data_IF_932753118510
#
_entry.id   IF_932753118510
#
_cell.length_a   1.000
_cell.length_b   1.000
_cell.length_c   1.000
_cell.angle_alpha   90.00
_cell.angle_beta   90.00
_cell.angle_gamma   90.00
#
_symmetry.space_group_name_H-M   'P 1'
#
loop_
_entity.id
_entity.type
_entity.pdbx_description
1 polymer ?
#
# COMPACT_ATOMS: atom_id res chain seq x y z
N UNK A 1 9.33 -43.04 -48.44
CA UNK A 1 8.64 -42.15 -47.78
C UNK A 1 8.61 -42.03 -46.56
N UNK A 2 9.94 -42.11 -45.61
CA UNK A 2 10.22 -41.82 -44.35
C UNK A 2 11.24 -41.08 -44.31
N UNK A 3 10.64 -39.80 -44.06
CA UNK A 3 11.79 -38.24 -43.46
C UNK A 3 10.45 -37.60 -42.41
N UNK A 4 9.36 -38.11 -42.46
CA UNK A 4 8.23 -37.05 -42.27
C UNK A 4 8.30 -36.79 -40.30
N UNK A 5 8.39 -37.80 -39.72
CA UNK A 5 8.29 -37.63 -38.14
C UNK A 5 9.33 -37.72 -37.29
N UNK A 6 10.52 -37.46 -37.97
CA UNK A 6 11.62 -37.28 -36.95
C UNK A 6 11.60 -35.67 -36.63
N UNK A 7 11.35 -34.97 -37.17
CA UNK A 7 11.79 -33.38 -37.07
C UNK A 7 10.43 -32.87 -36.01
N UNK A 8 9.29 -33.67 -35.43
CA UNK A 8 8.16 -33.23 -34.73
C UNK A 8 8.74 -33.45 -33.30
N UNK A 9 9.85 -34.48 -33.01
CA UNK A 9 10.01 -34.98 -31.27
C UNK A 9 11.31 -34.28 -31.41
N UNK A 10 12.21 -33.11 -31.99
CA UNK A 10 12.97 -32.05 -31.65
C UNK A 10 12.80 -30.62 -31.16
N UNK A 11 11.09 -30.43 -31.74
CA UNK A 11 10.79 -29.24 -31.03
C UNK A 11 10.11 -29.55 -30.14
N UNK A 12 9.70 -30.80 -29.28
CA UNK A 12 9.35 -30.55 -28.17
C UNK A 12 10.06 -30.71 -26.83
N UNK A 13 11.40 -31.21 -27.07
CA UNK A 13 12.23 -30.93 -26.17
C UNK A 13 12.86 -29.25 -25.85
N UNK A 14 12.75 -28.48 -26.66
CA UNK A 14 13.41 -27.45 -26.96
C UNK A 14 12.29 -25.94 -25.62
N UNK A 15 10.99 -26.57 -25.58
CA UNK A 15 10.43 -25.75 -24.57
C UNK A 15 10.25 -26.12 -23.39
N UNK A 16 10.79 -26.93 -23.17
CA UNK A 16 10.50 -27.84 -21.52
C UNK A 16 11.92 -27.08 -21.02
N UNK A 17 13.22 -26.61 -21.41
CA UNK A 17 14.16 -25.68 -20.70
C UNK A 17 13.79 -24.62 -20.34
N UNK A 18 13.13 -23.62 -21.48
CA UNK A 18 12.83 -22.43 -20.97
C UNK A 18 11.66 -21.85 -20.43
N UNK A 19 10.81 -22.79 -20.26
CA UNK A 19 9.98 -21.81 -19.01
C UNK A 19 10.30 -22.46 -17.76
N UNK A 20 11.41 -23.03 -17.12
CA UNK A 20 12.32 -23.56 -15.93
C UNK A 20 12.73 -22.23 -15.78
N UNK A 21 13.69 -21.85 -16.96
CA UNK A 21 14.33 -20.42 -16.65
C UNK A 21 13.76 -19.29 -16.70
N UNK A 22 12.90 -19.27 -17.73
CA UNK A 22 11.72 -18.05 -17.16
C UNK A 22 11.31 -17.80 -15.89
N UNK A 23 10.68 -18.62 -15.19
CA UNK A 23 10.00 -19.31 -14.17
C UNK A 23 11.05 -18.51 -12.77
N UNK A 24 11.99 -19.55 -13.18
CA UNK A 24 13.14 -18.93 -12.28
C UNK A 24 13.58 -17.25 -11.92
N UNK A 25 13.53 -16.34 -12.91
CA UNK A 25 13.87 -15.52 -13.44
C UNK A 25 12.44 -14.53 -13.41
N UNK A 26 11.64 -14.91 -13.43
CA UNK A 26 10.22 -14.83 -12.71
C UNK A 26 10.69 -14.60 -10.79
N UNK A 27 10.79 -15.49 -10.35
CA UNK A 27 11.05 -15.36 -8.62
C UNK A 27 11.80 -15.06 -8.47
N UNK A 28 12.98 -14.82 -9.09
CA UNK A 28 14.12 -14.33 -8.26
C UNK A 28 13.77 -12.37 -8.22
N UNK A 29 13.58 -11.99 -9.48
CA UNK A 29 12.86 -10.80 -9.88
C UNK A 29 11.91 -10.55 -8.58
N UNK A 30 10.50 -11.12 -8.21
CA UNK A 30 9.88 -10.81 -7.39
C UNK A 30 10.20 -10.55 -6.41
N UNK A 31 11.28 -11.81 -5.49
CA UNK A 31 12.49 -11.79 -4.28
C UNK A 31 12.97 -10.13 -4.50
N UNK A 32 13.81 -10.25 -5.50
CA UNK A 32 14.43 -8.65 -5.79
C UNK A 32 13.73 -7.03 -5.40
N UNK A 33 12.33 -7.45 -6.33
CA UNK A 33 11.87 -6.27 -6.17
C UNK A 33 10.85 -6.00 -4.82
N UNK A 34 10.66 -7.34 -3.92
CA UNK A 34 10.52 -7.24 -2.45
C UNK A 34 11.15 -6.41 -1.35
N UNK A 35 12.62 -6.31 -1.58
CA UNK A 35 14.20 -6.42 -1.10
C UNK A 35 14.04 -5.01 -1.41
N UNK A 36 14.26 -4.37 -2.46
CA UNK A 36 14.87 -3.11 -3.19
C UNK A 36 13.25 -2.04 -3.00
N UNK A 37 12.62 -2.53 -3.38
CA UNK A 37 11.05 -1.84 -3.78
C UNK A 37 11.36 -1.29 -4.91
N UNK A 38 12.80 -1.31 -5.58
CA UNK A 38 12.80 -0.70 -7.10
C UNK A 38 12.48 -1.56 -8.02
N UNK A 39 12.05 -1.29 -8.95
CA UNK A 39 12.06 -2.09 -10.70
C UNK A 39 13.50 -2.13 -11.33
N UNK A 40 13.86 -1.07 -10.78
CA UNK A 40 14.59 -0.62 -12.11
C UNK A 40 16.17 -1.00 -11.57
N UNK A 41 15.96 -1.03 -9.64
CA UNK A 41 17.33 -2.02 -9.38
C UNK A 41 17.12 -3.88 -9.82
N UNK A 42 15.95 -4.12 -9.23
CA UNK A 42 15.50 -5.20 -9.47
C UNK A 42 15.86 -5.69 -10.91
N UNK A 43 15.60 -5.52 -11.61
CA UNK A 43 16.11 -5.71 -12.89
C UNK A 43 17.48 -5.58 -13.34
N UNK A 44 18.13 -4.65 -12.82
CA UNK A 44 19.40 -4.99 -13.23
C UNK A 44 19.48 -6.12 -12.73
N UNK A 45 19.35 -6.20 -11.18
CA UNK A 45 20.20 -7.33 -10.51
C UNK A 45 19.67 -8.80 -10.91
N UNK A 46 18.49 -8.94 -11.76
CA UNK A 46 18.28 -10.26 -12.29
C UNK A 46 18.42 -10.43 -13.61
N UNK A 47 19.53 -9.03 -14.07
CA UNK A 47 19.85 -9.37 -15.78
C UNK A 47 18.89 -9.52 -16.49
N UNK A 48 17.46 -8.76 -16.57
CA UNK A 48 16.20 -9.23 -17.02
C UNK A 48 15.68 -7.36 -17.05
N UNK A 49 15.74 -7.21 -18.73
CA UNK A 49 15.00 -6.03 -19.20
C UNK A 49 13.38 -5.51 -18.66
N UNK A 50 13.24 -4.86 -18.38
CA UNK A 50 11.66 -4.28 -17.97
C UNK A 50 10.71 -4.50 -19.17
N UNK A 51 11.46 -4.30 -20.31
CA UNK A 51 10.09 -4.50 -21.33
C UNK A 51 9.64 -6.45 -21.33
N UNK A 52 10.95 -7.08 -20.63
CA UNK A 52 10.70 -8.36 -20.64
C UNK A 52 9.53 -8.50 -19.28
N UNK A 53 9.91 -8.02 -18.44
CA UNK A 53 8.90 -7.75 -17.17
C UNK A 53 7.28 -7.27 -17.23
N UNK A 54 7.24 -6.54 -17.84
CA UNK A 54 6.15 -6.30 -18.96
C UNK A 54 5.36 -7.17 -19.77
N UNK A 55 6.38 -8.27 -20.35
CA UNK A 55 5.27 -9.12 -21.03
C UNK A 55 5.39 -10.08 -20.36
N UNK A 56 5.96 -10.23 -19.23
CA UNK A 56 5.76 -11.06 -18.26
C UNK A 56 4.19 -10.89 -17.47
N UNK A 57 4.34 -9.73 -16.99
CA UNK A 57 2.79 -9.18 -16.69
C UNK A 57 1.42 -9.27 -17.48
N UNK A 58 1.90 -9.25 -19.01
CA UNK A 58 0.37 -9.58 -19.76
C UNK A 58 0.07 -11.04 -20.26
N UNK A 59 1.56 -11.75 -20.01
CA UNK A 59 1.43 -13.27 -20.53
C UNK A 59 1.18 -14.22 -19.04
N UNK A 60 1.61 -13.74 -18.29
CA UNK A 60 1.11 -14.27 -17.00
C UNK A 60 0.57 -14.08 -15.77
N UNK A 61 -0.60 -13.92 -15.42
CA UNK A 61 -1.67 -13.77 -14.87
C UNK A 61 -1.16 -13.57 -13.03
N UNK A 62 -0.54 -15.15 -13.37
CA UNK A 62 -0.08 -14.94 -11.47
C UNK A 62 1.25 -14.22 -10.95
N UNK A 63 2.17 -13.98 -11.69
CA UNK A 63 3.18 -13.29 -12.09
C UNK A 63 2.47 -11.52 -11.40
N UNK A 64 1.79 -11.38 -12.27
CA UNK A 64 1.22 -9.98 -12.47
C UNK A 64 0.05 -9.48 -10.99
N UNK A 65 -0.07 -10.76 -10.37
CA UNK A 65 -0.43 -10.86 -9.11
C UNK A 65 0.45 -10.58 -8.19
N UNK A 66 1.53 -11.05 -8.03
CA UNK A 66 2.78 -11.01 -7.12
C UNK A 66 2.90 -9.70 -7.25
N UNK A 67 3.24 -9.08 -8.58
CA UNK A 67 4.04 -8.07 -9.00
C UNK A 67 3.15 -6.82 -7.76
N UNK A 68 1.63 -6.98 -8.54
CA UNK A 68 1.01 -6.03 -8.27
C UNK A 68 0.70 -6.19 -6.69
N UNK A 69 1.04 -6.86 -5.72
CA UNK A 69 1.03 -6.74 -4.52
C UNK A 69 2.43 -6.58 -4.07
N UNK A 70 3.06 -6.30 -4.70
CA UNK A 70 5.05 -5.88 -4.31
C UNK A 70 4.94 -4.08 -4.67
N UNK A 71 4.33 -3.66 -5.73
CA UNK A 71 4.17 -2.38 -6.27
C UNK A 71 2.74 -1.57 -6.14
N UNK A 72 1.61 -2.45 -6.08
CA UNK A 72 0.25 -1.48 -5.24
C UNK A 72 0.20 -1.73 -4.25
N UNK A 73 0.91 -0.59 -3.69
CA UNK A 73 0.48 -0.46 -2.35
C UNK A 73 2.00 0.54 -2.25
N UNK A 74 1.38 1.80 -2.29
CA UNK A 74 1.79 3.32 -2.09
C UNK A 74 2.23 3.48 -0.77
N UNK A 75 3.74 3.92 -0.34
CA UNK A 75 3.93 4.08 0.96
C UNK A 75 3.06 4.49 1.90
N UNK A 76 2.50 4.96 1.41
CA UNK A 76 1.05 5.40 1.94
C UNK A 76 -0.04 4.55 2.47
N UNK A 77 -0.15 3.51 1.85
CA UNK A 77 -1.03 2.94 1.93
C UNK A 77 -0.61 1.90 3.17
N UNK A 78 1.03 1.39 2.76
CA UNK A 78 2.07 0.81 4.31
C UNK A 78 1.65 1.62 5.42
N UNK A 79 2.20 2.75 5.34
CA UNK A 79 1.93 3.69 6.51
C UNK A 79 0.71 4.21 7.32
N UNK A 80 -0.10 3.44 6.88
CA UNK A 80 -1.47 3.86 7.32
C UNK A 80 -1.55 3.96 8.73
N UNK A 81 -1.07 4.68 9.42
CA UNK A 81 -1.45 5.48 10.40
C UNK A 81 -2.96 5.78 10.46
N UNK A 82 -3.69 5.16 11.14
CA UNK A 82 -4.90 5.28 10.82
C UNK A 82 -5.69 6.59 10.80
N UNK A 83 -5.86 7.21 9.94
CA UNK A 83 -6.31 8.89 9.97
C UNK A 83 -7.61 8.84 10.79
N UNK A 84 -8.09 7.84 11.20
CA UNK A 84 -8.89 8.05 12.22
C UNK A 84 -8.45 8.53 13.51
N UNK A 85 -7.75 7.63 14.39
CA UNK A 85 -6.21 7.78 15.23
C UNK A 85 -5.76 9.06 14.99
N UNK A 86 -5.16 9.78 14.20
CA UNK A 86 -4.76 10.38 13.77
C UNK A 86 -5.77 11.87 14.52
N UNK A 87 -6.86 11.53 13.67
CA UNK A 87 -7.83 13.03 14.40
C UNK A 87 -8.09 12.51 15.44
N UNK A 88 -8.50 11.02 16.15
CA UNK A 88 -9.08 11.33 17.47
C UNK A 88 -7.88 11.89 18.51
N UNK A 89 -6.70 11.59 18.27
CA UNK A 89 -5.54 12.36 18.56
C UNK A 89 -5.29 13.50 18.64
N UNK A 90 -5.74 14.54 17.63
CA UNK A 90 -6.02 15.64 17.59
C UNK A 90 -7.43 16.42 18.60
N UNK A 91 -8.05 15.57 18.32
CA UNK A 91 -9.30 16.15 19.20
C UNK A 91 -9.18 15.62 20.87
N UNK A 92 -8.37 14.60 20.97
CA UNK A 92 -8.14 14.37 22.33
C UNK A 92 -7.28 15.70 22.92
N UNK A 93 -6.16 15.71 22.07
CA UNK A 93 -5.64 17.33 22.85
C UNK A 93 -6.37 18.64 22.65
N UNK A 94 -7.69 18.63 22.44
CA UNK A 94 -8.49 19.35 22.46
C UNK A 94 -8.51 20.63 21.00
N UNK A 95 -8.07 19.81 20.06
CA UNK A 95 -8.41 20.76 18.60
C UNK A 95 -10.24 20.29 18.48
N UNK A 96 -10.43 21.48 17.36
CA UNK A 96 -11.67 21.94 17.25
C UNK A 96 -11.73 20.67 16.04
N UNK A 97 -12.93 20.19 15.60
CA UNK A 97 -13.19 19.40 14.40
C UNK A 97 -12.25 19.63 13.24
N UNK A 98 -12.80 20.90 12.87
CA UNK A 98 -12.51 21.49 12.08
C UNK A 98 -10.47 21.36 11.77
N UNK A 99 -9.95 21.74 12.81
CA UNK A 99 -8.89 22.08 12.77
C UNK A 99 -8.20 20.21 13.37
N UNK A 100 -8.40 19.45 13.70
CA UNK A 100 -8.25 18.18 13.93
C UNK A 100 -8.26 17.10 12.53
N UNK A 101 -9.50 17.56 11.59
CA UNK A 101 -9.48 17.35 9.91
C UNK A 101 -8.36 18.17 9.39
N UNK A 102 -8.03 19.01 9.38
CA UNK A 102 -6.93 19.66 8.16
C UNK A 102 -5.58 19.25 8.96
N UNK A 103 -4.81 19.07 10.22
CA UNK A 103 -3.50 18.70 10.66
C UNK A 103 -3.53 17.21 10.23
N UNK A 104 -4.39 16.57 10.01
CA UNK A 104 -4.80 14.92 9.64
C UNK A 104 -4.88 14.99 8.22
N UNK A 105 -4.58 15.74 7.70
CA UNK A 105 -5.06 15.64 6.39
C UNK A 105 -6.23 15.30 6.03
N UNK A 106 -7.27 15.02 6.20
CA UNK A 106 -8.67 14.60 6.00
C UNK A 106 -9.64 15.60 5.77
N UNK A 107 -10.34 15.63 4.65
CA UNK A 107 -11.85 15.88 4.51
C UNK A 107 -12.40 15.56 5.81
N UNK A 108 -13.25 17.18 5.71
CA UNK A 108 -14.58 17.08 6.75
C UNK A 108 -15.72 16.30 6.08
N UNK A 109 -15.54 15.62 4.84
CA UNK A 109 -16.24 15.01 4.17
C UNK A 109 -15.73 13.21 4.99
N UNK A 110 -15.17 13.09 4.70
CA UNK A 110 -14.46 11.78 4.77
C UNK A 110 -14.84 11.82 6.38
N UNK A 111 -14.51 12.50 7.31
CA UNK A 111 -15.03 12.72 9.05
C UNK A 111 -16.47 12.91 9.42
N UNK A 112 -17.17 12.67 8.32
CA UNK A 112 -18.47 12.86 8.56
C UNK A 112 -19.16 11.53 8.28
N UNK A 113 -18.30 11.08 7.01
CA UNK A 113 -18.63 9.52 6.19
C UNK A 113 -18.50 8.28 7.22
N UNK A 114 -17.15 8.68 8.11
CA UNK A 114 -16.89 7.94 9.35
C UNK A 114 -17.49 8.12 10.26
N UNK A 115 -17.83 8.74 10.79
CA UNK A 115 -19.44 9.10 11.98
C UNK A 115 -20.16 8.19 11.69
N UNK A 116 -20.55 8.29 9.89
CA UNK A 116 -21.87 7.17 9.86
C UNK A 116 -21.46 5.82 9.58
N UNK A 117 -21.08 5.64 9.15
CA UNK A 117 -20.58 4.04 8.90
C UNK A 117 -19.87 3.38 10.04
N UNK A 118 -19.29 4.18 11.09
CA UNK A 118 -18.15 3.61 11.65
C UNK A 118 -19.01 3.64 13.04
N UNK A 119 -19.84 3.18 13.80
CA UNK A 119 -20.27 3.61 15.19
C UNK A 119 -19.15 3.66 16.39
N UNK A 120 -17.91 2.54 16.34
CA UNK A 120 -16.72 2.81 17.35
C UNK A 120 -16.33 4.18 17.59
N UNK A 121 -15.74 4.73 16.05
CA UNK A 121 -15.54 6.13 16.18
C UNK A 121 -16.34 7.22 16.31
N UNK A 122 -17.60 7.18 16.10
CA UNK A 122 -18.34 8.23 16.47
C UNK A 122 -18.67 8.06 17.60
N UNK A 123 -18.48 6.83 19.02
CA UNK A 123 -18.58 6.66 20.28
C UNK A 123 -17.24 7.14 20.53
N UNK A 124 -16.19 6.78 20.21
CA UNK A 124 -15.01 7.77 20.89
C UNK A 124 -15.32 8.93 20.41
N UNK A 125 -15.29 9.84 19.31
CA UNK A 125 -15.37 11.35 18.87
C UNK A 125 -16.50 11.94 20.13
N UNK A 126 -17.36 11.30 20.77
CA UNK A 126 -18.80 11.73 21.39
C UNK A 126 -17.96 11.42 22.72
N UNK A 127 -17.40 11.33 23.25
CA UNK A 127 -16.62 10.91 24.23
C UNK A 127 -15.63 11.77 24.27
N UNK A 128 -14.78 12.06 23.93
CA UNK A 128 -14.28 13.46 23.51
C UNK A 128 -14.68 14.60 24.14
N UNK A 129 -15.69 14.68 23.03
CA UNK A 129 -16.66 16.09 23.36
C UNK A 129 -17.17 16.23 24.54
N UNK A 130 -17.71 15.04 25.39
CA UNK A 130 -17.79 14.57 26.84
C UNK A 130 -16.92 15.17 27.70
N UNK A 131 -15.28 14.84 27.36
CA UNK A 131 -14.61 15.05 28.15
C UNK A 131 -14.57 16.59 28.28
N UNK A 132 -14.53 17.40 27.48
CA UNK A 132 -14.19 18.45 26.74
C UNK A 132 -15.67 19.58 27.84
N UNK A 133 -16.94 19.21 27.49
CA UNK A 133 -17.96 19.47 27.77
C UNK A 133 -17.80 19.70 29.28
N UNK A 134 -17.41 18.52 30.09
CA UNK A 134 -17.52 18.96 31.45
C UNK A 134 -16.33 20.10 31.86
N UNK A 135 -14.99 20.18 30.90
CA UNK A 135 -14.54 20.80 31.33
C UNK A 135 -14.00 22.37 30.47
N UNK A 136 -15.79 22.74 30.29
CA UNK A 136 -15.81 24.19 29.67
C UNK A 136 -15.76 25.18 31.02
N UNK A 137 -16.00 25.19 32.38
CA UNK A 137 -15.81 25.73 33.29
C UNK A 137 -14.82 26.62 33.79
N UNK A 138 -13.76 25.66 32.74
CA UNK A 138 -12.42 26.80 33.05
C UNK A 138 -11.75 26.64 31.30
N UNK A 139 -11.87 27.93 30.51
CA UNK A 139 -11.63 27.75 29.02
C UNK A 139 -9.96 27.18 29.17
N UNK A 140 -9.65 26.16 28.17
CA UNK A 140 -8.46 26.02 27.71
C UNK A 140 -7.92 26.88 26.99
N UNK A 141 -6.98 27.67 27.38
CA UNK A 141 -6.43 28.62 25.84
C UNK A 141 -4.95 27.79 26.05
N UNK A 142 -4.84 27.47 24.55
CA UNK A 142 -3.32 26.79 24.26
C UNK A 142 -2.20 27.75 24.76
N UNK A 143 -1.17 27.05 25.49
CA UNK A 143 0.12 27.52 25.77
C UNK A 143 0.87 27.49 24.33
N UNK A 144 1.12 28.21 23.61
CA UNK A 144 2.15 28.34 22.32
C UNK A 144 3.31 27.56 22.56
N UNK A 145 4.10 26.94 23.43
CA UNK A 145 4.84 26.93 23.65
C UNK A 145 6.03 25.30 23.64
N UNK A 146 4.64 24.11 23.43
CA UNK A 146 4.75 23.27 23.32
C UNK A 146 5.00 22.58 21.68
N UNK A 147 5.22 23.35 21.07
CA UNK A 147 5.45 23.03 19.38
C UNK A 147 7.03 22.93 18.76
N UNK A 148 7.59 23.18 19.51
CA UNK A 148 8.84 22.36 18.79
C UNK A 148 9.72 22.29 19.98
N UNK A 149 9.65 20.56 19.97
CA UNK A 149 10.97 19.90 20.37
C UNK A 149 10.65 18.64 20.10
#
# INVERSE_FOLDING_TARGET
MIESFEVKAMDKQKGRGKDKTSERQKLKFLDELRRTRDKTLASKVVGVDLVKIRSWRQTDPVFNTKYKALVVGDDDARKKENKKELVLKFLKMGCSQRMACDKAYVSTLSFRTWKKVDEEFKNEVNRVRQSFGSMKRGGYKPKDDEWDS
#
